data_IF_563356406036
#
_entry.id   IF_563356406036
#
_cell.length_a   1.000
_cell.length_b   1.000
_cell.length_c   1.000
_cell.angle_alpha   90.00
_cell.angle_beta   90.00
_cell.angle_gamma   90.00
#
_symmetry.space_group_name_H-M   'P 1'
#
loop_
_entity.id
_entity.type
_entity.pdbx_description
1 polymer ?
#
# COMPACT_ATOMS: atom_id res chain seq x y z
N UNK A 1 -6.96 7.84 -3.33
CA UNK A 1 -7.45 7.75 -5.13
C UNK A 1 -8.40 9.10 -5.47
N UNK A 2 -9.23 9.28 -3.91
CA UNK A 2 -10.33 10.89 -4.48
C UNK A 2 -9.48 12.26 -5.32
N UNK A 3 -7.95 12.16 -5.04
CA UNK A 3 -7.50 13.29 -6.01
C UNK A 3 -7.65 13.18 -7.70
N UNK A 4 -7.38 11.64 -7.57
CA UNK A 4 -7.45 11.40 -9.10
C UNK A 4 -8.92 11.68 -9.73
N UNK A 5 -9.32 12.17 -9.12
CA UNK A 5 -10.98 12.19 -9.64
C UNK A 5 -11.10 14.04 -10.25
N UNK A 6 -10.63 14.38 -8.92
CA UNK A 6 -11.30 16.11 -8.92
C UNK A 6 -10.36 16.85 -9.80
N UNK A 7 -8.25 16.24 -10.25
CA UNK A 7 -7.75 16.79 -11.13
C UNK A 7 -8.36 17.28 -12.61
N UNK A 8 -9.54 16.21 -12.79
CA UNK A 8 -9.99 16.00 -14.59
C UNK A 8 -10.88 16.90 -14.17
N UNK A 9 -11.91 16.81 -13.37
CA UNK A 9 -12.87 18.35 -13.21
C UNK A 9 -12.77 19.56 -13.00
N UNK A 10 -11.40 19.81 -12.35
CA UNK A 10 -10.66 21.53 -12.20
C UNK A 10 -10.03 21.68 -13.62
N UNK A 11 -9.59 20.60 -14.04
CA UNK A 11 -8.75 20.84 -15.55
C UNK A 11 -10.05 21.22 -16.62
N UNK A 12 -10.88 20.23 -16.78
CA UNK A 12 -12.11 20.53 -17.27
C UNK A 12 -12.54 21.63 -17.88
N UNK A 13 -12.79 22.05 -16.27
CA UNK A 13 -13.58 23.95 -16.36
C UNK A 13 -12.95 24.95 -16.46
N UNK A 14 -11.34 24.92 -16.37
CA UNK A 14 -10.42 25.54 -16.73
C UNK A 14 -10.33 25.26 -18.23
N UNK A 15 -9.95 24.42 -18.85
CA UNK A 15 -9.80 24.34 -20.56
C UNK A 15 -11.17 24.70 -21.34
N UNK A 16 -12.05 25.05 -20.23
CA UNK A 16 -13.60 25.58 -21.33
C UNK A 16 -13.36 27.16 -20.91
N UNK A 17 -12.88 27.65 -19.82
CA UNK A 17 -12.50 29.31 -19.97
C UNK A 17 -11.46 30.12 -19.98
N UNK A 18 -9.97 28.83 -19.84
CA UNK A 18 -8.70 29.69 -20.37
C UNK A 18 -8.24 29.07 -21.33
N UNK A 19 -8.08 27.95 -22.07
CA UNK A 19 -8.19 26.98 -23.07
C UNK A 19 -6.94 25.88 -22.33
N UNK A 20 -6.79 25.32 -23.64
CA UNK A 20 -6.56 23.70 -22.76
C UNK A 20 -4.61 24.02 -22.77
N UNK A 21 -3.99 25.19 -22.96
CA UNK A 21 -2.26 25.34 -22.68
C UNK A 21 -2.52 25.89 -20.99
N UNK A 22 -3.45 26.58 -20.66
CA UNK A 22 -3.78 27.09 -19.48
C UNK A 22 -3.23 25.52 -18.14
N UNK A 23 -4.06 24.56 -18.45
CA UNK A 23 -4.02 23.90 -17.93
C UNK A 23 -2.34 23.02 -17.23
N UNK A 24 -1.94 23.26 -18.06
CA UNK A 24 -0.16 22.35 -18.12
C UNK A 24 0.14 23.44 -17.21
N UNK A 25 0.46 24.95 -16.92
CA UNK A 25 0.77 25.80 -15.94
C UNK A 25 0.12 25.98 -14.77
N UNK A 26 -0.95 25.25 -14.07
CA UNK A 26 -1.62 25.28 -13.21
C UNK A 26 -0.87 24.09 -12.75
N UNK A 27 -1.01 22.82 -13.72
CA UNK A 27 -0.80 21.51 -13.02
C UNK A 27 0.94 21.20 -12.50
N UNK A 28 1.97 22.66 -13.04
CA UNK A 28 2.99 22.67 -12.59
C UNK A 28 3.28 22.91 -11.50
N UNK A 29 2.71 24.54 -11.69
CA UNK A 29 2.72 25.27 -10.16
C UNK A 29 2.12 24.76 -8.90
N UNK A 30 1.15 23.53 -9.13
CA UNK A 30 0.68 22.74 -7.95
C UNK A 30 1.67 21.48 -7.53
N UNK A 31 1.90 20.88 -8.23
CA UNK A 31 3.33 19.64 -8.46
C UNK A 31 4.75 20.48 -7.89
N UNK A 32 4.74 21.82 -8.02
CA UNK A 32 6.39 22.60 -7.52
C UNK A 32 6.14 23.15 -5.90
N UNK A 33 4.69 23.75 -6.11
CA UNK A 33 3.97 23.47 -4.49
C UNK A 33 4.43 22.68 -3.79
N UNK A 34 3.81 21.11 -4.13
CA UNK A 34 3.38 20.23 -2.99
C UNK A 34 4.85 19.45 -3.53
N UNK A 35 5.87 19.57 -4.00
CA UNK A 35 7.42 18.72 -4.43
C UNK A 35 8.17 19.93 -2.77
N UNK A 36 8.35 21.07 -3.15
CA UNK A 36 8.29 22.00 -1.99
C UNK A 36 8.01 21.74 -0.27
N UNK A 37 6.76 21.36 -0.13
CA UNK A 37 6.38 20.89 0.81
C UNK A 37 6.81 19.61 1.40
N UNK A 38 6.79 18.57 0.33
CA UNK A 38 7.38 17.61 0.53
C UNK A 38 8.52 17.44 0.94
N UNK A 39 9.13 18.50 0.62
CA UNK A 39 11.04 19.02 1.46
C UNK A 39 10.97 19.36 2.77
N UNK A 40 10.03 19.87 2.89
CA UNK A 40 9.95 20.19 4.33
C UNK A 40 8.94 19.57 5.29
N UNK A 41 8.28 19.04 4.96
CA UNK A 41 7.24 18.44 5.59
C UNK A 41 7.42 16.69 5.44
N UNK A 42 8.21 15.93 4.92
CA UNK A 42 8.45 14.57 4.78
C UNK A 42 9.49 14.53 6.23
N UNK A 43 8.92 13.74 7.25
CA UNK A 43 9.55 13.20 8.46
C UNK A 43 9.98 12.22 7.83
N UNK A 44 11.04 11.72 8.11
CA UNK A 44 11.61 9.86 7.92
C UNK A 44 11.26 9.37 8.58
N UNK A 45 10.50 8.44 8.44
CA UNK A 45 9.68 7.85 9.46
C UNK A 45 10.30 6.21 8.82
N UNK A 46 11.38 6.49 9.03
CA UNK A 46 11.94 4.95 8.66
C UNK A 46 12.75 4.22 10.07
N UNK A 47 11.69 3.16 10.82
CA UNK A 47 12.38 2.75 11.60
C UNK A 47 13.43 1.83 11.53
N UNK A 48 14.44 1.78 12.13
CA UNK A 48 15.10 0.45 12.17
C UNK A 48 14.97 0.02 13.59
N UNK A 49 14.65 -1.32 13.64
CA UNK A 49 14.69 -2.53 14.07
C UNK A 49 15.60 -2.83 14.92
N UNK A 50 16.40 -2.36 15.89
CA UNK A 50 17.44 -2.93 16.48
C UNK A 50 16.96 -4.66 16.45
N UNK A 51 17.88 -5.55 15.55
CA UNK A 51 17.76 -6.45 15.45
C UNK A 51 18.19 -7.19 16.78
N UNK A 52 17.33 -7.29 17.43
CA UNK A 52 17.52 -8.43 18.70
C UNK A 52 17.05 -9.55 18.48
N UNK A 53 17.82 -10.10 17.80
CA UNK A 53 17.99 -11.44 17.46
C UNK A 53 18.62 -12.03 16.21
N UNK A 54 19.05 -11.75 15.56
CA UNK A 54 20.01 -12.41 14.56
C UNK A 54 21.22 -13.31 15.30
N UNK A 55 20.97 -14.65 15.01
CA UNK A 55 21.53 -15.59 15.38
C UNK A 55 22.75 -15.26 14.60
N UNK A 56 23.86 -15.04 15.08
CA UNK A 56 25.33 -15.08 14.74
C UNK A 56 25.52 -16.46 14.01
N UNK A 57 25.05 -17.00 13.05
CA UNK A 57 26.10 -18.07 11.97
C UNK A 57 27.38 -17.56 11.66
N UNK A 58 27.80 -17.34 12.61
CA UNK A 58 30.09 -17.09 12.57
C UNK A 58 30.60 -18.17 13.59
N UNK A 59 30.03 -19.44 12.39
CA UNK A 59 30.86 -20.76 12.47
C UNK A 59 31.77 -20.83 11.20
N UNK A 60 32.59 -20.53 10.23
CA UNK A 60 33.04 -20.92 10.02
C UNK A 60 34.60 -22.14 10.22
N UNK A 61 33.87 -23.32 9.54
CA UNK A 61 35.50 -24.56 9.46
C UNK A 61 35.79 -24.81 10.72
N UNK A 62 35.49 -25.75 11.17
CA UNK A 62 36.49 -27.20 11.31
C UNK A 62 35.76 -28.55 11.10
N UNK A 63 37.05 -29.26 10.58
CA UNK A 63 36.97 -30.60 10.55
C UNK A 63 35.93 -31.45 9.98
N UNK A 64 36.61 -32.13 8.99
CA UNK A 64 35.91 -33.34 8.18
C UNK A 64 35.82 -34.74 9.46
N UNK A 65 34.38 -35.53 9.84
CA UNK A 65 35.31 -36.93 9.96
C UNK A 65 33.34 -37.86 10.12
N UNK A 66 33.65 -38.87 9.32
CA UNK A 66 32.38 -39.78 9.35
C UNK A 66 31.89 -40.41 10.33
N UNK A 67 30.72 -40.91 10.09
CA UNK A 67 30.54 -42.62 10.81
C UNK A 67 29.35 -42.56 11.52
N UNK A 68 28.11 -43.16 11.50
CA UNK A 68 27.18 -44.11 11.76
C UNK A 68 25.90 -43.59 12.96
N UNK A 69 24.77 -43.96 12.47
CA UNK A 69 23.77 -44.38 13.04
C UNK A 69 23.63 -44.10 14.79
N UNK A 70 22.61 -43.80 15.42
CA UNK A 70 21.52 -44.80 16.47
C UNK A 70 20.26 -44.10 16.52
N UNK A 71 19.40 -45.02 16.31
CA UNK A 71 17.94 -44.83 16.80
C UNK A 71 17.57 -45.12 17.84
N UNK A 72 15.94 -44.68 17.81
CA UNK A 72 15.22 -45.33 19.30
C UNK A 72 14.66 -43.82 20.07
N UNK A 73 13.80 -43.52 19.94
CA UNK A 73 12.50 -42.80 20.65
C UNK A 73 12.80 -43.05 22.36
N UNK A 74 12.67 -41.43 22.51
CA UNK A 74 12.02 -41.90 24.28
C UNK A 74 11.08 -40.44 24.33
N UNK A 75 9.95 -40.69 24.42
CA UNK A 75 9.10 -40.12 25.05
C UNK A 75 9.39 -39.21 26.21
N UNK A 76 9.29 -37.91 26.81
CA UNK A 76 8.80 -37.49 28.07
C UNK A 76 8.12 -36.68 28.17
N UNK A 77 6.85 -36.36 28.93
CA UNK A 77 6.43 -35.36 29.21
C UNK A 77 6.77 -33.99 29.77
N UNK A 78 6.09 -32.95 29.71
CA UNK A 78 6.39 -31.72 30.64
C UNK A 78 6.98 -30.92 30.14
N UNK A 79 6.54 -29.92 29.37
CA UNK A 79 6.53 -28.62 30.24
C UNK A 79 5.60 -27.50 29.18
N UNK A 80 4.78 -27.11 29.53
CA UNK A 80 4.06 -25.87 29.00
C UNK A 80 5.16 -24.90 29.30
N UNK A 81 5.93 -24.79 28.23
CA UNK A 81 6.62 -23.36 27.94
C UNK A 81 5.70 -22.22 27.30
N UNK A 82 5.15 -22.02 28.38
CA UNK A 82 4.59 -20.46 28.01
C UNK A 82 5.46 -19.74 28.06
N UNK A 83 5.97 -19.37 26.19
CA UNK A 83 6.37 -18.34 25.56
C UNK A 83 5.77 -17.08 26.21
N UNK A 84 6.30 -16.42 27.38
CA UNK A 84 6.18 -15.44 27.91
C UNK A 84 6.58 -14.45 26.95
N UNK A 85 5.76 -14.27 26.05
CA UNK A 85 5.37 -12.75 25.11
C UNK A 85 5.71 -11.73 26.37
N UNK A 86 7.19 -11.82 27.08
CA UNK A 86 7.00 -10.39 27.35
C UNK A 86 6.52 -9.06 26.88
N UNK A 87 5.67 -8.15 27.00
CA UNK A 87 4.99 -7.18 26.49
C UNK A 87 6.42 -6.31 26.12
N UNK A 88 6.81 -5.65 25.18
CA UNK A 88 7.91 -5.34 24.59
C UNK A 88 7.35 -3.82 25.36
N UNK A 89 8.23 -3.20 26.13
CA UNK A 89 8.40 -1.60 26.86
C UNK A 89 7.95 -0.97 25.36
N UNK A 90 6.79 -0.05 25.99
CA UNK A 90 5.89 0.38 24.85
C UNK A 90 7.16 1.36 24.32
N UNK A 91 7.41 1.11 22.95
CA UNK A 91 8.06 1.49 21.97
C UNK A 91 8.14 3.45 22.22
N UNK A 92 9.36 3.64 22.37
CA UNK A 92 9.26 5.39 22.79
C UNK A 92 8.75 5.84 21.05
N UNK A 93 8.30 6.97 21.27
CA UNK A 93 7.60 7.81 20.46
C UNK A 93 9.18 8.66 20.21
N UNK A 94 9.69 8.75 18.75
CA UNK A 94 11.15 9.34 18.29
C UNK A 94 10.37 11.03 18.01
N UNK A 95 11.14 11.78 18.98
CA UNK A 95 11.23 13.25 18.58
C UNK A 95 11.30 13.43 17.29
N UNK A 96 9.99 14.79 17.31
CA UNK A 96 9.71 15.37 15.80
C UNK A 96 11.24 15.81 15.04
N UNK A 97 11.99 16.11 15.88
CA UNK A 97 13.36 16.62 14.98
C UNK A 97 14.31 15.51 14.86
N UNK A 98 14.33 14.06 15.60
CA UNK A 98 14.97 12.99 15.04
C UNK A 98 14.20 12.56 14.23
N UNK A 99 13.26 12.38 13.62
CA UNK A 99 12.38 12.44 11.99
C UNK A 99 12.93 13.14 10.85
N UNK A 100 13.30 14.32 11.26
CA UNK A 100 14.21 15.09 10.54
C UNK A 100 15.20 15.04 9.77
N UNK A 101 15.66 13.88 10.17
CA UNK A 101 17.22 13.21 9.86
C UNK A 101 17.04 13.15 8.07
N UNK A 102 17.72 14.65 7.57
CA UNK A 102 17.94 14.31 5.85
C UNK A 102 18.35 13.33 5.37
N UNK A 103 19.36 12.40 5.93
CA UNK A 103 20.01 11.24 5.37
C UNK A 103 19.81 9.99 6.50
N UNK A 104 19.64 9.31 6.23
CA UNK A 104 19.84 7.58 7.06
C UNK A 104 20.45 6.77 6.04
N UNK A 105 21.81 6.14 6.64
CA UNK A 105 22.71 5.54 6.28
C UNK A 105 21.97 4.17 6.32
N UNK A 106 22.14 3.48 4.64
CA UNK A 106 21.38 2.16 4.80
C UNK A 106 22.35 1.08 4.72
N UNK A 107 22.62 -0.33 5.22
CA UNK A 107 23.52 -1.03 4.91
C UNK A 107 23.27 -2.28 4.27
N UNK A 108 21.61 -2.08 3.35
CA UNK A 108 21.41 -2.65 2.17
C UNK A 108 22.26 -2.41 0.64
N UNK A 109 22.30 -3.67 0.35
CA UNK A 109 22.08 -3.48 -1.30
C UNK A 109 21.26 -3.23 -2.16
N UNK A 110 21.60 -1.80 -2.43
CA UNK A 110 20.54 -0.62 -3.28
C UNK A 110 20.33 -1.74 -4.39
N UNK A 111 21.06 -2.38 -5.38
CA UNK A 111 20.67 -3.37 -6.83
C UNK A 111 20.31 -4.62 -6.33
N UNK A 112 20.17 -5.02 -5.15
CA UNK A 112 19.55 -6.62 -4.34
C UNK A 112 17.96 -5.60 -4.50
N UNK A 113 18.27 -4.59 -3.71
CA UNK A 113 16.59 -4.57 -2.83
C UNK A 113 15.68 -4.03 -4.54
N UNK A 114 16.51 -3.59 -5.27
CA UNK A 114 15.90 -2.64 -6.60
C UNK A 114 15.10 -4.35 -7.85
N UNK A 115 16.69 -5.29 -7.82
CA UNK A 115 16.14 -6.35 -8.46
C UNK A 115 14.57 -7.39 -7.62
N UNK A 116 14.90 -7.21 -6.67
CA UNK A 116 14.11 -8.13 -5.36
C UNK A 116 12.32 -8.31 -5.97
N UNK A 117 11.47 -7.11 -6.91
CA UNK A 117 10.46 -7.03 -7.35
C UNK A 117 10.34 -7.58 -8.51
N UNK A 118 11.45 -7.71 -9.28
CA UNK A 118 12.07 -8.72 -10.44
C UNK A 118 11.84 -10.35 -10.41
N UNK A 119 12.30 -10.90 -9.38
CA UNK A 119 12.08 -12.03 -8.35
C UNK A 119 10.87 -12.42 -8.01
N UNK A 120 9.98 -11.39 -7.11
CA UNK A 120 8.88 -11.66 -6.36
C UNK A 120 7.85 -11.83 -7.70
N UNK A 121 8.01 -11.21 -9.01
CA UNK A 121 6.77 -11.48 -9.86
C UNK A 121 6.80 -12.95 -10.97
N UNK A 122 8.15 -13.70 -10.35
CA UNK A 122 8.24 -15.30 -10.96
C UNK A 122 7.06 -15.96 -10.33
N UNK A 123 6.65 -15.82 -8.75
CA UNK A 123 5.47 -16.35 -8.52
C UNK A 123 3.93 -16.44 -8.73
N UNK A 124 3.79 -17.18 -9.11
CA UNK A 124 2.67 -17.15 -10.19
C UNK A 124 1.45 -16.44 -9.30
N UNK A 125 1.45 -16.65 -8.26
CA UNK A 125 -0.11 -16.01 -7.51
C UNK A 125 0.13 -14.36 -7.56
N UNK A 126 1.38 -13.92 -7.08
CA UNK A 126 1.60 -12.63 -7.54
C UNK A 126 1.40 -12.01 -8.96
N UNK A 127 1.65 -12.97 -10.20
CA UNK A 127 1.34 -12.74 -11.26
C UNK A 127 -0.15 -12.04 -11.67
N UNK A 128 -0.81 -13.21 -10.67
CA UNK A 128 -2.50 -12.92 -11.24
C UNK A 128 -3.14 -11.93 -10.46
N UNK A 129 -2.69 -11.87 -9.22
CA UNK A 129 -2.88 -10.43 -8.25
C UNK A 129 -2.03 -9.05 -9.38
N UNK A 130 -1.41 -9.00 -9.78
CA UNK A 130 -1.00 -8.03 -10.94
C UNK A 130 -1.59 -7.61 -11.59
N UNK A 131 -1.85 -8.90 -12.57
CA UNK A 131 -2.81 -8.94 -13.61
C UNK A 131 -4.46 -8.56 -13.79
N UNK A 132 -4.87 -8.85 -12.50
CA UNK A 132 -6.75 -9.06 -12.11
C UNK A 132 -5.94 -7.32 -11.72
N UNK A 133 -5.06 -6.45 -10.90
CA UNK A 133 -5.21 -5.75 -11.01
C UNK A 133 -4.86 -4.51 -11.78
N UNK A 134 -4.07 -4.63 -12.71
CA UNK A 134 -3.63 -4.20 -13.99
C UNK A 134 -4.97 -3.96 -14.89
N UNK A 135 -5.70 -5.03 -15.06
CA UNK A 135 -6.94 -5.30 -15.80
C UNK A 135 -8.12 -4.30 -15.16
N UNK A 136 -8.29 -3.91 -13.96
CA UNK A 136 -9.03 -2.93 -13.45
C UNK A 136 -8.48 -1.43 -13.45
N UNK A 137 -7.31 -1.21 -13.78
CA UNK A 137 -6.50 -0.03 -14.04
C UNK A 137 -7.20 0.10 -15.60
N UNK A 138 -6.62 -0.85 -16.34
CA UNK A 138 -7.11 -0.26 -17.68
C UNK A 138 -8.70 -0.52 -18.42
N UNK A 139 -9.25 -1.03 -17.57
CA UNK A 139 -10.58 -0.70 -17.47
C UNK A 139 -11.74 0.59 -16.85
N UNK A 140 -10.37 0.96 -16.02
CA UNK A 140 -11.00 2.17 -15.31
C UNK A 140 -10.49 3.11 -16.70
N UNK A 141 -9.61 3.33 -17.19
CA UNK A 141 -8.66 4.09 -18.08
C UNK A 141 -9.80 4.23 -19.32
N UNK A 142 -10.33 3.24 -20.15
CA UNK A 142 -11.00 2.65 -21.13
C UNK A 142 -12.08 3.70 -20.63
N UNK A 143 -12.72 3.81 -19.76
CA UNK A 143 -14.30 4.32 -19.01
C UNK A 143 -13.93 5.61 -19.41
N UNK A 144 -12.73 6.03 -18.68
CA UNK A 144 -12.64 7.82 -18.80
C UNK A 144 -12.45 8.40 -20.39
N UNK A 145 -11.46 7.33 -21.23
CA UNK A 145 -11.68 7.74 -22.06
C UNK A 145 -12.66 7.52 -23.67
N UNK A 146 -13.77 7.14 -23.26
CA UNK A 146 -14.84 6.54 -23.96
C UNK A 146 -15.54 7.37 -23.75
N UNK A 147 -15.90 7.61 -22.52
CA UNK A 147 -16.92 9.01 -21.77
C UNK A 147 -15.88 10.23 -22.91
N UNK A 148 -15.33 10.37 -22.91
CA UNK A 148 -14.66 11.87 -23.36
C UNK A 148 -14.96 12.01 -24.74
N UNK A 149 -14.49 10.58 -25.28
CA UNK A 149 -14.92 10.37 -26.88
C UNK A 149 -16.39 10.80 -27.36
N UNK A 150 -17.25 9.98 -26.82
CA UNK A 150 -18.49 9.91 -26.90
C UNK A 150 -19.57 11.03 -26.73
N UNK A 151 -19.41 11.44 -25.89
CA UNK A 151 -19.69 12.70 -25.66
C UNK A 151 -19.63 13.90 -26.04
N UNK A 152 -17.82 14.45 -26.71
CA UNK A 152 -17.26 14.95 -27.79
C UNK A 152 -18.14 14.90 -28.53
N UNK A 153 -18.54 13.89 -29.14
CA UNK A 153 -19.05 14.18 -30.68
C UNK A 153 -20.56 14.31 -30.47
N UNK A 154 -21.24 14.42 -31.75
CA UNK A 154 -22.56 14.62 -32.26
C UNK A 154 -23.24 13.38 -31.69
N UNK A 155 -24.24 13.42 -31.01
CA UNK A 155 -25.06 14.32 -31.29
C UNK A 155 -25.47 15.39 -29.54
N UNK A 156 -24.31 14.82 -28.31
CA UNK A 156 -24.13 15.24 -27.21
C UNK A 156 -23.64 16.71 -27.19
N UNK A 157 -22.40 16.77 -27.84
CA UNK A 157 -21.65 18.15 -28.51
C UNK A 157 -21.88 18.53 -26.77
N UNK A 158 -21.07 18.08 -25.79
CA UNK A 158 -20.89 18.64 -24.80
C UNK A 158 -19.28 19.61 -24.80
N UNK A 159 -19.59 20.68 -23.69
CA UNK A 159 -18.88 21.07 -23.78
C UNK A 159 -17.74 20.56 -22.20
N UNK A 160 -16.23 20.92 -22.58
CA UNK A 160 -15.23 20.44 -22.06
C UNK A 160 -15.29 20.66 -20.29
N UNK A 161 -15.98 21.42 -19.95
CA UNK A 161 -16.23 21.67 -18.52
C UNK A 161 -17.59 20.34 -18.04
N UNK A 162 -18.22 20.19 -19.26
CA UNK A 162 -19.51 19.10 -18.89
C UNK A 162 -18.69 17.58 -19.05
N UNK A 163 -17.78 17.17 -19.50
CA UNK A 163 -16.93 16.09 -19.67
C UNK A 163 -16.23 16.29 -18.55
N UNK A 164 -15.73 17.32 -17.85
CA UNK A 164 -15.44 17.27 -16.60
C UNK A 164 -15.87 17.34 -15.46
N UNK A 165 -17.37 17.17 -15.36
CA UNK A 165 -18.36 16.62 -14.37
C UNK A 165 -18.76 15.76 -14.31
N UNK A 166 -18.36 14.70 -15.46
CA UNK A 166 -19.22 13.55 -15.71
C UNK A 166 -17.89 12.33 -14.45
N UNK A 167 -16.84 13.24 -13.93
CA UNK A 167 -15.92 12.57 -13.50
C UNK A 167 -16.89 12.20 -11.81
N UNK A 168 -17.65 13.20 -11.65
CA UNK A 168 -18.67 13.05 -10.22
C UNK A 168 -18.70 12.09 -9.49
N UNK A 169 -19.20 11.20 -10.74
CA UNK A 169 -20.01 9.49 -10.66
C UNK A 169 -18.81 8.89 -10.04
N UNK A 170 -17.70 8.21 -10.59
CA UNK A 170 -16.60 8.00 -9.85
C UNK A 170 -15.62 8.25 -8.56
N UNK A 171 -15.90 9.89 -8.80
CA UNK A 171 -15.49 10.54 -7.09
C UNK A 171 -15.87 10.39 -6.58
N UNK A 172 -17.53 10.14 -6.43
CA UNK A 172 -18.60 9.71 -5.22
C UNK A 172 -18.38 8.26 -4.70
N UNK A 173 -18.32 7.34 -5.63
CA UNK A 173 -18.14 5.63 -5.74
C UNK A 173 -16.63 5.30 -5.19
N UNK A 174 -15.72 6.47 -5.58
CA UNK A 174 -14.60 6.73 -4.42
C UNK A 174 -14.44 7.19 -3.08
N UNK A 175 -15.38 7.95 -2.73
CA UNK A 175 -15.18 8.69 -1.42
C UNK A 175 -15.82 7.73 -0.63
N UNK A 176 -17.03 7.01 -1.10
CA UNK A 176 -17.27 6.11 0.00
C UNK A 176 -16.78 4.39 -0.06
N UNK A 177 -15.94 4.06 -1.03
CA UNK A 177 -14.59 3.27 -1.38
C UNK A 177 -13.72 3.22 -0.22
N UNK A 178 -13.27 4.34 -0.43
CA UNK A 178 -12.22 4.94 0.52
C UNK A 178 -13.05 4.71 2.05
N UNK A 179 -14.12 5.38 2.59
CA UNK A 179 -13.99 5.32 3.88
C UNK A 179 -14.60 3.72 4.25
N UNK A 180 -15.03 2.96 2.91
CA UNK A 180 -15.47 1.48 3.35
C UNK A 180 -13.93 0.84 3.63
N UNK A 181 -13.05 0.82 2.81
CA UNK A 181 -11.92 0.48 2.13
C UNK A 181 -10.42 0.73 3.77
N UNK A 182 -11.06 1.60 4.09
CA UNK A 182 -10.09 2.21 5.05
C UNK A 182 -10.41 2.54 6.38
N UNK A 183 -10.66 3.41 7.45
CA UNK A 183 -11.16 3.27 8.47
C UNK A 183 -12.03 2.49 8.80
N UNK A 184 -13.06 1.71 7.88
CA UNK A 184 -14.00 0.55 8.61
C UNK A 184 -13.10 -0.89 8.65
N UNK A 185 -12.78 -0.95 7.54
CA UNK A 185 -12.09 -2.05 7.28
C UNK A 185 -10.99 -2.33 8.89
N UNK A 186 -9.68 -1.36 8.97
CA UNK A 186 -9.08 -1.19 10.21
C UNK A 186 -9.70 -1.33 11.56
N UNK A 187 -11.27 -0.13 11.67
CA UNK A 187 -11.62 -0.33 12.79
C UNK A 187 -12.77 -1.87 12.97
N UNK A 188 -12.86 -2.65 12.08
CA UNK A 188 -13.39 -4.00 12.38
C UNK A 188 -12.17 -5.02 12.70
N UNK A 189 -10.74 -4.84 11.93
CA UNK A 189 -9.59 -5.42 12.53
C UNK A 189 -9.34 -5.81 14.22
N UNK A 190 -9.44 -4.30 14.44
CA UNK A 190 -9.40 -3.80 16.02
C UNK A 190 -10.19 -4.11 16.60
N UNK A 191 -11.62 -4.37 16.45
CA UNK A 191 -12.64 -4.83 16.93
C UNK A 191 -12.71 -6.14 16.90
N UNK A 192 -12.18 -7.25 16.32
CA UNK A 192 -12.03 -8.71 16.34
C UNK A 192 -11.32 -8.66 17.08
N UNK A 193 -10.01 -8.20 17.12
CA UNK A 193 -8.64 -8.35 18.14
C UNK A 193 -8.91 -8.33 19.16
N UNK A 194 -9.54 -7.15 19.18
CA UNK A 194 -9.87 -6.84 21.26
C UNK A 194 -10.62 -7.79 21.65
N UNK A 195 -11.33 -8.16 20.69
CA UNK A 195 -12.68 -9.40 21.28
C UNK A 195 -12.01 -11.02 21.18
N UNK A 196 -10.52 -10.87 20.77
CA UNK A 196 -9.75 -12.39 20.88
C UNK A 196 -9.02 -12.20 21.77
N UNK A 197 -9.22 -11.02 23.03
CA UNK A 197 -8.20 -11.47 24.26
C UNK A 197 -6.77 -10.38 23.79
N UNK A 198 -6.84 -9.47 22.67
CA UNK A 198 -5.72 -8.64 22.39
C UNK A 198 -4.57 -9.33 21.14
N UNK A 199 -4.93 -10.84 20.78
CA UNK A 199 -4.22 -11.14 20.11
C UNK A 199 -4.75 -10.84 18.47
N UNK A 200 -3.65 -10.42 17.37
CA UNK A 200 -4.05 -10.23 16.15
C UNK A 200 -3.99 -11.36 15.37
N UNK A 201 -4.89 -12.06 14.69
CA UNK A 201 -4.58 -13.16 13.35
C UNK A 201 -4.62 -11.93 12.07
N UNK A 202 -3.80 -12.88 10.83
CA UNK A 202 -3.72 -11.90 10.13
C UNK A 202 -4.89 -12.62 8.81
N UNK A 203 -5.90 -13.75 9.37
CA UNK A 203 -7.05 -13.84 8.96
C UNK A 203 -8.49 -12.72 9.06
N UNK A 204 -8.44 -12.22 10.40
CA UNK A 204 -9.05 -11.19 10.89
C UNK A 204 -9.75 -10.28 9.80
N UNK A 205 -8.22 -9.99 8.70
CA UNK A 205 -8.49 -8.97 7.98
C UNK A 205 -9.27 -9.58 6.33
N UNK A 206 -9.24 -10.70 6.18
CA UNK A 206 -10.67 -11.60 5.63
C UNK A 206 -11.94 -11.17 5.81
N UNK A 207 -12.31 -10.93 6.91
CA UNK A 207 -13.49 -10.54 7.43
C UNK A 207 -14.18 -9.34 6.42
N UNK A 208 -13.23 -8.73 6.41
CA UNK A 208 -14.22 -7.05 5.86
C UNK A 208 -13.91 -6.96 4.28
N UNK A 209 -13.33 -8.11 3.69
CA UNK A 209 -13.30 -8.20 2.52
C UNK A 209 -14.55 -9.53 1.69
N UNK A 210 -14.98 -10.28 2.45
CA UNK A 210 -16.10 -10.70 2.59
C UNK A 210 -17.17 -10.33 2.03
N UNK A 211 -17.39 -8.79 2.53
CA UNK A 211 -18.81 -8.19 1.98
C UNK A 211 -18.31 -7.39 0.62
N UNK A 212 -17.62 -7.14 0.38
CA UNK A 212 -17.33 -6.57 -1.50
C UNK A 212 -17.34 -7.63 -2.59
N UNK A 213 -17.12 -9.20 -1.86
CA UNK A 213 -17.20 -10.01 -2.48
C UNK A 213 -18.41 -10.82 -2.79
N UNK A 214 -19.35 -10.52 -1.88
CA UNK A 214 -20.85 -11.27 -1.71
C UNK A 214 -21.45 -9.97 -3.01
N UNK A 215 -20.93 -8.52 -2.43
CA UNK A 215 -21.76 -7.76 -3.53
C UNK A 215 -21.34 -7.59 -5.13
N UNK A 216 -19.95 -7.89 -5.27
CA UNK A 216 -19.20 -7.65 -6.25
C UNK A 216 -19.55 -9.58 -7.22
N UNK A 217 -20.29 -10.69 -7.08
CA UNK A 217 -20.68 -11.56 -7.36
C UNK A 217 -22.32 -11.76 -7.61
#
# INVERSE_FOLDING_TARGET
>A
MVGSFLTPMAAGTQAAHEGWRWSYYTLAICLTILSVITVFAFEETKYIPLSVGQVDNDVASFGQSSVEDIDSKNKVDGDAATIATQTEPAIPMNSYRQCMRWTTTTSENLPRLFMMPFYVITLPHVMFTALQFASGICWLVVFMQVISIIFAAPPYNFSTAGIGYMSLGPFVGNLFGSIYGGPLADWTCVRLAKRNGGVFEPEMRLYPLAIPTFFSA
#
